data_IF_337665333302
#
_entry.id   IF_337665333302
#
_cell.length_a   1.000
_cell.length_b   1.000
_cell.length_c   1.000
_cell.angle_alpha   90.00
_cell.angle_beta   90.00
_cell.angle_gamma   90.00
#
_symmetry.space_group_name_H-M   'P 1'
#
loop_
_entity.id
_entity.type
_entity.pdbx_description
1 polymer ?
#
# COMPACT_ATOMS: atom_id res chain seq x y z
N UNK A 1 -40.01 -10.28 60.59
CA UNK A 1 -39.69 -10.99 59.49
C UNK A 1 -38.09 -11.35 59.62
N UNK A 2 -37.79 -12.75 60.52
CA UNK A 2 -36.56 -12.52 60.52
C UNK A 2 -35.92 -13.44 59.42
N UNK A 3 -35.12 -13.64 58.54
CA UNK A 3 -34.46 -13.96 57.61
C UNK A 3 -34.21 -15.21 58.62
N UNK A 4 -34.05 -16.71 58.24
CA UNK A 4 -32.91 -17.66 58.60
C UNK A 4 -31.42 -17.48 58.04
N UNK A 5 -30.51 -17.55 58.46
CA UNK A 5 -28.82 -17.69 58.59
C UNK A 5 -29.31 -18.57 57.33
N UNK A 6 -30.00 -19.63 56.62
CA UNK A 6 -29.63 -20.22 55.49
C UNK A 6 -30.54 -19.71 54.07
N UNK A 7 -31.52 -18.78 54.47
CA UNK A 7 -32.01 -17.95 53.35
C UNK A 7 -31.20 -16.70 53.44
N UNK A 8 -30.37 -15.86 54.22
CA UNK A 8 -29.29 -15.01 54.29
C UNK A 8 -28.10 -15.50 53.56
N UNK A 9 -27.73 -16.82 53.67
CA UNK A 9 -26.62 -17.30 53.01
C UNK A 9 -26.99 -17.74 51.44
N UNK A 10 -28.00 -18.24 51.39
CA UNK A 10 -28.95 -18.16 49.83
C UNK A 10 -28.72 -16.93 49.41
N UNK A 11 -29.17 -15.91 49.60
CA UNK A 11 -29.59 -14.49 49.18
C UNK A 11 -27.97 -14.11 48.75
N UNK A 12 -26.99 -14.67 49.16
CA UNK A 12 -25.87 -13.76 49.15
C UNK A 12 -24.71 -15.19 47.94
N UNK A 13 -25.28 -16.09 48.09
CA UNK A 13 -25.07 -17.10 46.80
C UNK A 13 -25.78 -16.14 45.67
N UNK A 14 -26.67 -16.43 45.35
CA UNK A 14 -27.12 -16.39 44.40
C UNK A 14 -26.92 -14.54 43.52
N UNK A 15 -26.52 -13.29 44.83
CA UNK A 15 -25.98 -12.37 44.49
C UNK A 15 -24.48 -12.61 43.82
N UNK A 16 -23.40 -13.12 44.24
CA UNK A 16 -22.48 -13.56 44.32
C UNK A 16 -22.27 -14.36 42.64
N UNK A 17 -23.59 -15.14 42.47
CA UNK A 17 -23.60 -15.70 41.28
C UNK A 17 -24.17 -14.53 40.06
N UNK A 18 -24.83 -13.86 40.06
CA UNK A 18 -25.19 -12.55 39.26
C UNK A 18 -24.07 -11.77 39.33
N UNK A 19 -23.25 -11.59 40.15
CA UNK A 19 -22.41 -10.31 39.99
C UNK A 19 -21.34 -10.86 39.20
N UNK A 20 -21.20 -12.40 39.56
CA UNK A 20 -19.73 -13.29 38.78
C UNK A 20 -19.90 -13.53 36.80
N UNK A 21 -21.40 -13.96 37.07
CA UNK A 21 -22.07 -13.99 36.03
C UNK A 21 -22.20 -11.91 34.98
N UNK A 22 -22.53 -11.47 35.76
CA UNK A 22 -22.34 -9.98 34.33
C UNK A 22 -20.87 -9.54 34.76
N UNK A 23 -19.98 -9.62 35.78
CA UNK A 23 -18.63 -9.69 34.80
C UNK A 23 -17.75 -10.84 34.45
N UNK A 24 -18.58 -12.17 34.13
CA UNK A 24 -17.89 -12.35 32.90
C UNK A 24 -18.41 -12.13 31.56
N UNK A 25 -19.79 -11.81 31.35
CA UNK A 25 -20.31 -11.50 30.32
C UNK A 25 -19.64 -10.01 30.09
N UNK A 26 -19.16 -9.13 30.49
CA UNK A 26 -18.26 -7.89 30.08
C UNK A 26 -17.22 -8.54 29.67
N UNK A 27 -16.58 -9.19 30.56
CA UNK A 27 -15.41 -9.64 30.04
C UNK A 27 -15.23 -10.82 29.05
N UNK A 28 -16.13 -11.07 28.92
CA UNK A 28 -16.42 -12.00 27.28
C UNK A 28 -16.84 -10.89 25.97
N UNK A 29 -17.30 -9.93 26.48
CA UNK A 29 -17.65 -8.44 25.39
C UNK A 29 -16.60 -7.82 24.87
N UNK A 30 -15.75 -7.25 26.23
CA UNK A 30 -14.37 -7.06 26.18
C UNK A 30 -13.49 -7.53 25.50
N UNK A 31 -13.01 -9.14 25.73
CA UNK A 31 -12.09 -10.14 24.91
C UNK A 31 -12.44 -9.90 23.46
N UNK A 32 -14.09 -9.86 23.17
CA UNK A 32 -14.41 -9.40 21.90
C UNK A 32 -13.52 -8.69 20.94
N UNK A 33 -14.54 -7.13 21.40
CA UNK A 33 -13.50 -6.45 21.21
C UNK A 33 -12.04 -6.11 20.80
N UNK A 34 -11.24 -6.54 21.69
CA UNK A 34 -10.22 -6.75 21.82
C UNK A 34 -9.30 -7.37 20.32
N UNK A 35 -10.13 -8.70 20.40
CA UNK A 35 -9.34 -9.62 19.51
C UNK A 35 -9.80 -8.89 18.11
N UNK A 36 -11.30 -8.21 17.91
CA UNK A 36 -11.15 -7.53 16.80
C UNK A 36 -9.73 -6.69 16.37
N UNK A 37 -9.35 -5.54 17.17
CA UNK A 37 -8.90 -3.96 17.42
C UNK A 37 -7.39 -5.12 16.71
N UNK A 38 -6.91 -6.18 17.30
CA UNK A 38 -5.92 -6.91 17.31
C UNK A 38 -5.50 -7.47 15.84
N UNK A 39 -6.73 -8.00 15.35
CA UNK A 39 -6.91 -8.74 14.17
C UNK A 39 -6.99 -7.44 13.12
N UNK A 40 -7.08 -6.41 12.85
CA UNK A 40 -6.48 -5.10 12.28
C UNK A 40 -5.92 -4.86 12.26
N UNK A 41 -5.11 -4.59 13.24
CA UNK A 41 -3.57 -4.30 13.46
C UNK A 41 -2.87 -5.35 12.90
N UNK A 42 -2.65 -6.27 12.94
CA UNK A 42 -2.06 -7.17 12.41
C UNK A 42 -2.49 -7.05 10.80
N UNK A 43 -3.39 -7.19 10.47
CA UNK A 43 -3.66 -6.78 8.75
C UNK A 43 -3.05 -5.52 8.13
N UNK A 44 -3.51 -4.46 9.53
CA UNK A 44 -2.56 -3.25 8.47
C UNK A 44 -1.45 -3.25 7.81
N UNK A 45 -0.82 -3.71 9.28
CA UNK A 45 0.82 -4.27 10.00
C UNK A 45 1.22 -5.36 9.02
N UNK A 46 0.43 -6.33 8.43
CA UNK A 46 1.60 -7.15 6.80
C UNK A 46 1.15 -6.27 5.65
N UNK A 47 0.00 -5.61 5.55
CA UNK A 47 -0.14 -4.96 4.71
C UNK A 47 0.99 -3.39 4.27
N UNK A 48 1.33 -2.95 5.75
CA UNK A 48 2.40 -1.95 5.37
C UNK A 48 3.70 -2.50 5.52
N UNK A 49 4.40 -3.97 5.93
CA UNK A 49 5.18 -4.82 5.58
C UNK A 49 5.57 -4.36 4.84
N UNK A 50 4.28 -5.15 3.58
CA UNK A 50 4.45 -5.79 2.00
C UNK A 50 4.65 -4.40 1.27
N UNK A 51 4.28 -3.53 1.58
CA UNK A 51 4.28 -2.16 0.93
C UNK A 51 5.98 -1.29 1.06
N UNK A 52 6.39 -1.66 2.29
CA UNK A 52 7.51 -1.02 2.85
C UNK A 52 8.83 -2.26 1.79
N UNK A 53 8.44 -3.88 1.67
CA UNK A 53 9.33 -4.33 1.03
C UNK A 53 9.29 -4.38 -0.08
N UNK A 54 8.72 -3.86 -0.98
CA UNK A 54 8.27 -3.36 -2.39
C UNK A 54 9.26 -2.26 -2.28
N UNK A 55 8.72 -1.16 -1.29
CA UNK A 55 9.83 0.15 -1.58
C UNK A 55 11.23 0.00 -1.44
N UNK A 56 11.75 -0.60 -0.84
CA UNK A 56 12.60 -1.33 -0.43
C UNK A 56 13.67 -1.56 -1.64
N UNK A 57 12.88 -2.68 -2.30
CA UNK A 57 13.27 -3.62 -3.39
C UNK A 57 13.42 -2.33 -4.74
N UNK A 58 12.43 -1.36 -4.88
CA UNK A 58 12.41 -0.52 -6.36
C UNK A 58 13.71 0.65 -5.82
N UNK A 59 13.45 0.90 -4.47
CA UNK A 59 14.78 1.84 -3.97
C UNK A 59 16.09 1.13 -4.44
N UNK A 60 16.34 -0.06 -3.73
CA UNK A 60 17.68 -0.25 -4.05
C UNK A 60 17.98 -0.72 -6.25
N UNK A 61 17.01 -0.96 -6.66
CA UNK A 61 16.88 -0.60 -7.98
C UNK A 61 17.56 0.57 -8.52
N UNK A 62 16.89 1.63 -7.97
CA UNK A 62 16.29 2.77 -7.99
C UNK A 62 18.03 3.46 -8.45
N UNK A 63 18.76 3.15 -6.65
CA UNK A 63 20.12 3.34 -6.33
C UNK A 63 20.74 3.14 -7.21
N UNK A 64 20.69 1.48 -7.30
CA UNK A 64 21.86 1.03 -8.50
C UNK A 64 21.88 1.12 -10.08
N UNK A 65 20.70 2.03 -10.70
CA UNK A 65 20.89 2.44 -11.95
C UNK A 65 21.23 4.07 -11.97
N UNK A 66 20.38 4.44 -11.17
CA UNK A 66 20.83 5.85 -10.82
C UNK A 66 22.32 6.12 -10.41
N UNK A 67 23.12 5.31 -9.52
CA UNK A 67 24.74 5.12 -9.46
C UNK A 67 25.16 5.06 -11.08
N UNK A 68 24.71 4.19 -12.13
CA UNK A 68 25.13 4.21 -13.38
C UNK A 68 25.29 5.69 -14.40
N UNK A 69 23.87 5.97 -14.23
CA UNK A 69 23.57 7.16 -14.59
C UNK A 69 24.41 8.01 -14.33
N UNK A 70 24.68 8.54 -12.97
CA UNK A 70 25.41 9.15 -12.47
C UNK A 70 26.48 9.65 -12.62
N UNK A 71 27.31 8.39 -13.30
CA UNK A 71 28.52 8.43 -12.99
C UNK A 71 29.03 8.08 -15.03
N UNK A 72 29.30 9.36 -15.41
CA UNK A 72 29.70 9.16 -17.18
C UNK A 72 30.41 8.18 -17.67
N UNK A 73 31.68 7.28 -16.84
CA UNK A 73 32.44 6.55 -17.90
C UNK A 73 31.60 5.44 -17.04
N UNK A 74 31.03 4.74 -16.11
CA UNK A 74 30.21 4.00 -16.12
C UNK A 74 29.10 3.40 -16.85
N UNK A 75 28.55 4.60 -17.26
CA UNK A 75 27.50 4.86 -18.12
C UNK A 75 27.80 4.27 -19.67
N UNK A 76 28.93 4.89 -20.01
CA UNK A 76 29.57 4.60 -21.44
C UNK A 76 30.11 3.63 -21.56
N UNK A 77 30.75 2.74 -20.68
CA UNK A 77 31.24 1.28 -20.84
C UNK A 77 30.19 0.53 -20.30
N UNK A 78 29.07 0.63 -19.65
CA UNK A 78 27.91 -0.27 -19.78
C UNK A 78 27.41 -0.31 -20.92
N UNK A 79 26.48 1.29 -21.54
CA UNK A 79 26.07 1.13 -22.71
C UNK A 79 26.42 1.16 -23.67
N UNK A 80 28.17 0.49 -24.12
CA UNK A 80 29.07 0.08 -24.97
C UNK A 80 29.17 -1.64 -24.83
N UNK A 81 29.47 -1.91 -23.62
CA UNK A 81 29.22 -3.66 -23.02
C UNK A 81 27.79 -4.02 -23.87
N UNK A 82 26.86 -3.47 -23.84
CA UNK A 82 25.15 -3.89 -24.15
C UNK A 82 24.89 -3.50 -25.67
N UNK A 83 25.54 -2.92 -26.02
CA UNK A 83 25.18 -1.92 -27.64
C UNK A 83 23.96 -1.32 -27.38
N UNK A 84 23.87 -0.26 -26.70
CA UNK A 84 22.83 0.70 -26.26
C UNK A 84 23.19 2.12 -26.56
N UNK A 85 22.46 2.77 -26.98
CA UNK A 85 22.43 4.21 -27.12
C UNK A 85 21.85 5.07 -25.48
N UNK A 86 23.41 5.60 -25.44
CA UNK A 86 23.45 6.07 -23.75
C UNK A 86 22.05 7.34 -23.63
N UNK A 87 21.65 7.90 -24.26
CA UNK A 87 20.19 9.12 -24.17
C UNK A 87 19.48 8.07 -24.25
N UNK A 88 19.19 7.01 -25.33
CA UNK A 88 17.50 6.46 -25.38
C UNK A 88 18.09 5.56 -23.76
N UNK A 89 18.62 4.98 -23.75
CA UNK A 89 18.79 4.36 -22.16
C UNK A 89 18.49 5.05 -21.04
N UNK A 90 19.06 5.83 -20.74
CA UNK A 90 18.57 7.13 -19.40
C UNK A 90 17.30 7.53 -19.88
N UNK A 91 17.06 7.71 -20.72
CA UNK A 91 15.21 8.32 -20.85
C UNK A 91 14.45 7.10 -20.18
N UNK A 92 15.09 6.02 -20.42
CA UNK A 92 14.31 4.90 -20.41
C UNK A 92 13.95 4.24 -19.03
N UNK A 93 15.17 4.34 -18.20
CA UNK A 93 15.32 3.98 -17.08
C UNK A 93 14.53 5.17 -16.12
N UNK A 94 14.50 6.32 -16.54
CA UNK A 94 13.75 7.48 -15.86
C UNK A 94 12.43 7.02 -15.86
N UNK A 95 12.52 6.90 -17.07
CA UNK A 95 10.29 6.55 -17.17
C UNK A 95 10.30 5.10 -16.88
N UNK A 96 11.18 4.06 -16.99
CA UNK A 96 10.89 3.20 -15.74
C UNK A 96 10.87 3.09 -14.24
N UNK A 97 11.52 4.33 -13.53
CA UNK A 97 11.36 4.41 -12.30
C UNK A 97 10.01 5.52 -11.90
N UNK A 98 9.77 6.43 -12.85
CA UNK A 98 8.56 7.40 -12.80
C UNK A 98 7.37 5.86 -13.05
N UNK A 99 7.39 4.88 -13.46
CA UNK A 99 6.10 4.08 -13.38
C UNK A 99 6.15 3.20 -12.01
N UNK A 100 7.44 2.86 -11.70
CA UNK A 100 7.21 2.24 -10.25
C UNK A 100 6.72 2.91 -9.18
N UNK A 101 7.00 4.57 -9.53
CA UNK A 101 6.81 5.56 -8.00
C UNK A 101 5.35 5.45 -8.13
N UNK A 102 4.40 5.60 -9.44
CA UNK A 102 3.11 5.20 -9.71
C UNK A 102 2.84 3.82 -8.57
N UNK A 103 3.67 2.54 -9.16
CA UNK A 103 2.92 1.41 -8.63
C UNK A 103 3.00 1.60 -7.62
N UNK A 104 4.05 1.99 -6.96
CA UNK A 104 4.09 2.18 -4.95
C UNK A 104 3.15 2.79 -4.60
N UNK A 105 2.52 3.89 -5.38
CA UNK A 105 1.12 5.10 -4.86
C UNK A 105 -0.11 4.25 -5.06
N UNK A 106 -0.25 2.95 -5.93
CA UNK A 106 -0.92 2.34 -6.37
C UNK A 106 -1.03 1.33 -5.14
N UNK A 107 -0.15 1.01 -4.84
CA UNK A 107 -0.16 -0.66 -3.58
C UNK A 107 -0.34 -0.32 -2.51
N UNK A 108 -0.12 1.47 -2.11
CA UNK A 108 -0.11 2.15 -0.52
C UNK A 108 -1.89 2.41 -0.69
N UNK A 109 -2.43 2.89 -1.80
CA UNK A 109 -3.77 2.97 -1.72
C UNK A 109 -4.47 1.55 -1.57
N UNK A 110 -4.22 0.86 -2.49
CA UNK A 110 -4.81 -0.55 -2.34
C UNK A 110 -4.50 -1.58 -1.24
N UNK A 111 -3.41 -1.40 -0.75
CA UNK A 111 -3.28 -1.64 0.83
C UNK A 111 -4.12 -0.87 2.08
N UNK A 112 -4.56 -0.07 1.56
CA UNK A 112 -5.36 0.99 2.98
C UNK A 112 -4.10 1.87 3.77
N UNK A 113 -3.31 1.79 3.23
CA UNK A 113 -2.14 2.55 3.73
C UNK A 113 -2.44 4.23 3.55
N UNK A 114 -2.68 4.64 2.47
CA UNK A 114 -3.28 6.21 2.49
C UNK A 114 -4.88 6.35 2.04
N UNK A 115 -5.61 6.83 2.55
CA UNK A 115 -6.72 7.14 2.22
C UNK A 115 -7.21 7.40 0.83
N UNK A 116 -8.31 7.77 0.43
CA UNK A 116 -8.91 7.81 -0.77
C UNK A 116 -9.06 9.36 -1.27
N UNK A 117 -8.87 10.59 -0.48
CA UNK A 117 -8.55 11.59 -0.86
C UNK A 117 -7.16 12.27 -0.64
N UNK A 118 -6.14 11.48 -0.61
CA UNK A 118 -5.01 11.31 -0.82
C UNK A 118 -4.66 11.07 -1.76
N UNK A 119 -5.02 9.63 -2.16
CA UNK A 119 -4.96 9.05 -3.08
C UNK A 119 -5.89 9.57 -4.78
N UNK A 120 -6.76 10.57 -4.45
CA UNK A 120 -7.09 11.50 -5.67
C UNK A 120 -5.94 12.37 -5.47
N UNK A 121 -5.20 12.93 -4.74
CA UNK A 121 -4.24 14.10 -5.17
C UNK A 121 -3.26 13.68 -6.08
N UNK A 122 -2.40 12.10 -5.90
CA UNK A 122 -1.69 11.91 -6.17
C UNK A 122 -1.77 11.08 -7.57
N UNK A 123 -3.03 10.83 -7.89
CA UNK A 123 -3.24 10.13 -9.64
C UNK A 123 -3.56 11.78 -10.51
N UNK A 124 -3.98 13.33 -9.50
CA UNK A 124 -3.39 13.80 -10.57
C UNK A 124 -1.65 14.30 -10.99
N UNK A 125 -0.98 14.03 -10.17
CA UNK A 125 0.35 13.89 -10.19
C UNK A 125 0.94 12.95 -11.29
N UNK A 126 -0.13 11.82 -11.11
CA UNK A 126 0.75 10.20 -11.98
C UNK A 126 0.20 10.55 -13.26
N UNK A 127 -1.40 11.65 -13.23
CA UNK A 127 -1.67 11.73 -14.79
C UNK A 127 -0.34 13.00 -15.67
N UNK A 128 0.82 13.47 -14.49
CA UNK A 128 1.01 14.36 -15.68
C UNK A 128 2.47 13.73 -15.69
N UNK A 129 3.07 12.88 -14.49
CA UNK A 129 3.99 11.83 -15.12
C UNK A 129 3.75 11.16 -16.22
N UNK A 130 2.53 10.57 -16.40
CA UNK A 130 2.05 9.62 -17.81
C UNK A 130 1.49 10.53 -18.87
N UNK A 131 1.39 12.24 -19.07
CA UNK A 131 1.82 13.08 -20.05
C UNK A 131 3.21 13.02 -21.01
N UNK A 132 3.99 12.45 -19.79
CA UNK A 132 5.32 12.58 -20.91
C UNK A 132 5.69 11.78 -21.70
N UNK A 133 5.55 11.80 -22.81
CA UNK A 133 5.88 11.39 -23.89
C UNK A 133 6.81 9.38 -23.75
N UNK A 134 8.34 10.29 -23.41
CA UNK A 134 8.88 9.01 -23.11
C UNK A 134 8.38 7.94 -21.86
N UNK A 135 7.66 8.56 -21.01
CA UNK A 135 6.88 7.62 -20.09
C UNK A 135 5.61 6.77 -20.51
N UNK A 136 5.22 7.51 -21.68
CA UNK A 136 3.75 6.49 -22.30
C UNK A 136 4.79 5.52 -23.91
N UNK A 137 5.86 5.96 -24.30
CA UNK A 137 6.02 5.20 -24.93
C UNK A 137 6.75 3.56 -24.43
N UNK A 138 7.44 4.04 -23.20
CA UNK A 138 7.65 3.26 -22.44
C UNK A 138 6.72 1.95 -21.60
N UNK A 139 5.59 2.65 -20.80
CA UNK A 139 4.64 2.14 -21.01
C UNK A 139 3.86 1.12 -21.83
N UNK A 140 3.77 1.32 -22.84
CA UNK A 140 3.19 0.60 -23.70
C UNK A 140 4.11 -0.95 -24.05
N UNK A 141 5.56 -0.65 -24.11
CA UNK A 141 6.28 -1.85 -24.08
C UNK A 141 6.60 -2.96 -22.82
N UNK A 142 6.35 -1.83 -21.49
CA UNK A 142 6.09 -2.65 -20.34
C UNK A 142 4.60 -3.07 -19.83
N UNK A 143 3.87 -2.95 -20.31
CA UNK A 143 2.40 -2.91 -19.52
C UNK A 143 2.30 -4.37 -19.39
N UNK A 144 2.69 -5.11 -19.91
CA UNK A 144 2.30 -6.73 -19.96
C UNK A 144 2.91 -7.46 -18.91
N UNK A 145 4.20 -7.02 -18.27
CA UNK A 145 4.77 -7.26 -17.26
C UNK A 145 4.06 -7.42 -15.79
N UNK A 146 3.19 -5.54 -15.79
CA UNK A 146 2.58 -5.33 -14.28
C UNK A 146 1.32 -6.46 -14.56
N UNK A 147 1.27 -6.31 -12.93
CA UNK A 147 -0.69 -7.12 -13.04
C UNK A 147 -1.65 -6.44 -13.11
N UNK A 148 -2.47 -7.07 -13.56
CA UNK A 148 -3.80 -6.59 -14.96
C UNK A 148 -4.65 -5.19 -13.94
N UNK A 149 -4.57 -5.19 -12.34
CA UNK A 149 -5.43 -4.58 -11.74
C UNK A 149 -4.56 -2.77 -11.86
N UNK A 150 -3.42 -3.04 -11.67
CA UNK A 150 -2.51 -1.93 -12.23
C UNK A 150 -2.11 -0.90 -13.38
N UNK A 151 -2.31 -2.23 -14.36
CA UNK A 151 -2.54 -1.79 -15.89
C UNK A 151 -4.07 -1.21 -16.26
N UNK A 152 -4.81 -1.53 -15.47
CA UNK A 152 -6.25 -0.86 -15.69
C UNK A 152 -6.45 -0.06 -15.02
N UNK A 153 -5.39 1.05 -14.14
CA UNK A 153 -5.67 1.52 -13.22
C UNK A 153 -4.87 2.52 -14.37
N UNK A 154 -3.75 2.46 -14.71
CA UNK A 154 -2.93 3.26 -15.21
C UNK A 154 -3.53 3.55 -16.65
N UNK A 155 -4.40 2.50 -17.67
CA UNK A 155 -5.02 2.81 -18.92
C UNK A 155 -6.43 3.85 -18.62
N UNK A 156 -7.47 3.41 -17.46
CA UNK A 156 -8.27 3.79 -17.28
C UNK A 156 -8.35 5.28 -16.70
N UNK A 157 -7.55 5.01 -16.15
CA UNK A 157 -7.77 6.84 -14.99
C UNK A 157 -6.44 7.75 -15.10
N UNK A 158 -5.50 6.95 -15.42
CA UNK A 158 -4.27 8.05 -16.12
C UNK A 158 -3.59 8.35 -17.72
N UNK A 159 -3.90 7.38 -18.28
CA UNK A 159 -4.18 7.62 -19.79
C UNK A 159 -5.62 8.09 -20.51
N UNK A 160 -6.66 7.84 -19.43
CA UNK A 160 -7.76 8.50 -20.48
C UNK A 160 -7.65 10.20 -20.07
N UNK A 161 -7.55 10.57 -21.25
CA UNK A 161 -7.65 12.13 -21.67
C UNK A 161 -9.03 13.03 -21.56
N UNK A 162 -9.24 13.48 -20.66
CA UNK A 162 -9.83 14.66 -20.74
C UNK A 162 -10.70 14.84 -22.10
N UNK A 163 -11.56 14.12 -22.30
CA UNK A 163 -12.91 14.16 -22.90
C UNK A 163 -13.90 15.24 -22.39
N UNK A 164 -13.44 16.70 -22.45
CA UNK A 164 -14.20 18.02 -22.50
C UNK A 164 -13.36 19.29 -21.71
N UNK A 165 -12.21 19.97 -22.31
CA UNK A 165 -12.41 21.26 -22.08
C UNK A 165 -11.71 22.14 -23.14
N UNK A 166 -12.79 22.27 -24.46
CA UNK A 166 -12.41 22.82 -25.53
C UNK A 166 -13.57 23.75 -25.68
#
# INVERSE_FOLDING_TARGET
MHLSINELSALLIVLFTFITTAANILLWITTRQTVTILMEQVQHQIASTYSQAQSQIIDGHRELFLGILNNPSLLENFTKANDLDPSTWELEKIAEFLINQVLIGYLNFTNGIISQSHFEGFKRDARNVFAYQSVRQHWQRVKVVHADNFRRFVEMELLCDSVKSA
#
